data_IF_635598519536
#
_entry.id   IF_635598519536
#
_cell.length_a   1.000
_cell.length_b   1.000
_cell.length_c   1.000
_cell.angle_alpha   90.00
_cell.angle_beta   90.00
_cell.angle_gamma   90.00
#
_symmetry.space_group_name_H-M   'P 1'
#
loop_
_entity.id
_entity.type
_entity.pdbx_description
1 polymer ?
#
# COMPACT_ATOMS: atom_id res chain seq x y z
N UNK A 1 -19.55 -18.48 8.91
CA UNK A 1 -18.63 -18.01 9.50
C UNK A 1 -17.41 -18.18 8.81
N UNK A 2 -16.68 -16.74 8.74
CA UNK A 2 -15.68 -16.96 7.85
C UNK A 2 -14.64 -17.71 8.70
N UNK A 3 -14.09 -18.45 8.55
CA UNK A 3 -12.76 -19.38 8.95
C UNK A 3 -11.79 -18.49 9.93
N UNK A 4 -11.93 -17.84 11.04
CA UNK A 4 -10.81 -16.96 11.59
C UNK A 4 -9.41 -17.03 11.40
N UNK A 5 -9.49 -18.48 11.79
CA UNK A 5 -7.93 -19.38 11.43
C UNK A 5 -7.64 -19.37 10.36
N UNK A 6 -8.25 -19.64 9.00
CA UNK A 6 -7.71 -19.54 7.72
C UNK A 6 -7.19 -17.98 7.29
N UNK A 7 -8.25 -16.87 7.73
CA UNK A 7 -7.94 -15.52 7.59
C UNK A 7 -6.60 -15.46 7.90
N UNK A 8 -6.28 -15.81 9.50
CA UNK A 8 -5.11 -15.48 9.65
C UNK A 8 -3.89 -15.75 9.30
N UNK A 9 -3.92 -17.25 9.25
CA UNK A 9 -3.10 -18.00 7.96
C UNK A 9 -2.50 -17.11 6.48
N UNK A 10 -3.73 -17.10 6.00
CA UNK A 10 -3.85 -16.08 4.97
C UNK A 10 -3.01 -14.87 5.09
N UNK A 11 -3.24 -13.96 6.02
CA UNK A 11 -2.42 -12.78 6.05
C UNK A 11 -1.03 -13.04 7.29
N UNK A 12 -0.68 -14.00 7.93
CA UNK A 12 0.36 -14.26 8.39
C UNK A 12 1.39 -14.60 6.92
N UNK A 13 1.07 -15.73 6.09
CA UNK A 13 1.98 -16.11 4.82
C UNK A 13 1.71 -14.52 3.96
N UNK A 14 0.89 -13.53 3.72
CA UNK A 14 1.64 -12.83 3.38
C UNK A 14 2.22 -11.70 3.77
N UNK A 15 2.21 -11.42 5.03
CA UNK A 15 3.02 -10.64 5.71
C UNK A 15 4.38 -11.63 5.69
N UNK A 16 4.41 -12.52 5.82
CA UNK A 16 6.12 -12.98 5.67
C UNK A 16 6.39 -13.27 4.06
N UNK A 17 5.92 -13.44 2.69
CA UNK A 17 6.09 -12.85 1.40
C UNK A 17 6.64 -11.21 1.69
N UNK A 18 5.65 -10.27 2.38
CA UNK A 18 6.02 -8.81 1.99
C UNK A 18 7.21 -8.40 3.27
N UNK A 19 7.13 -9.10 3.71
CA UNK A 19 8.70 -9.10 4.65
C UNK A 19 10.00 -9.71 3.78
N UNK A 20 10.05 -10.18 2.96
CA UNK A 20 10.88 -10.54 2.65
C UNK A 20 10.80 -9.88 1.20
N UNK A 21 9.93 -9.20 0.84
CA UNK A 21 10.56 -8.04 -0.39
C UNK A 21 10.99 -6.96 0.28
N UNK A 22 12.34 -7.00 -0.32
CA UNK A 22 13.36 -5.90 -0.30
C UNK A 22 13.63 -4.29 -1.59
N UNK A 23 12.71 -3.31 -1.19
CA UNK A 23 12.68 -2.24 -2.07
C UNK A 23 14.27 -1.98 -1.93
N UNK A 24 15.24 -0.90 -3.30
CA UNK A 24 16.73 -0.80 -2.93
C UNK A 24 16.52 0.65 -2.25
N UNK A 25 15.43 0.88 -1.91
CA UNK A 25 15.46 2.87 -1.50
C UNK A 25 14.04 2.57 -0.80
N UNK A 26 13.72 3.98 0.12
CA UNK A 26 12.45 4.32 -0.15
C UNK A 26 11.14 4.09 -0.74
N UNK A 27 11.37 3.19 -1.15
CA UNK A 27 10.05 2.77 -2.28
C UNK A 27 8.32 1.87 -2.14
N UNK A 28 8.70 1.63 -0.49
CA UNK A 28 7.38 0.97 -0.06
C UNK A 28 6.67 1.36 0.53
N UNK A 29 4.97 1.43 0.02
CA UNK A 29 4.66 2.40 1.01
C UNK A 29 3.86 1.54 1.49
N UNK A 30 3.08 1.72 2.71
CA UNK A 30 1.87 0.85 3.31
C UNK A 30 0.92 2.23 4.16
N UNK A 31 -0.42 1.58 3.70
CA UNK A 31 -1.62 2.46 3.92
C UNK A 31 -2.35 1.60 4.43
N UNK A 32 -2.82 1.92 6.10
CA UNK A 32 -3.62 1.52 6.32
C UNK A 32 -4.97 2.55 6.80
N UNK A 33 -6.04 1.89 6.64
CA UNK A 33 -7.36 2.66 6.71
C UNK A 33 -8.13 2.00 7.24
N UNK A 34 -8.76 2.84 8.51
CA UNK A 34 -9.83 2.63 8.91
C UNK A 34 -11.55 2.36 8.54
N UNK A 35 -12.32 1.62 8.87
CA UNK A 35 -13.91 1.15 8.09
C UNK A 35 -14.27 2.88 8.54
N UNK A 36 -14.18 3.53 9.23
CA UNK A 36 -14.58 5.01 8.87
C UNK A 36 -14.32 6.17 8.62
N UNK A 37 -13.16 6.10 7.84
CA UNK A 37 -12.90 7.29 6.92
C UNK A 37 -13.44 7.03 5.67
N UNK A 38 -13.91 8.20 5.12
CA UNK A 38 -13.99 8.34 3.81
C UNK A 38 -12.98 7.90 2.82
N UNK A 39 -13.34 8.27 1.02
CA UNK A 39 -12.15 7.33 0.57
C UNK A 39 -12.13 8.53 -0.02
N UNK A 40 -12.83 9.83 -0.22
CA UNK A 40 -12.68 11.12 -0.73
C UNK A 40 -11.34 11.98 0.20
N UNK A 41 -11.43 11.40 1.64
CA UNK A 41 -10.65 11.94 2.51
C UNK A 41 -9.24 11.25 1.99
N UNK A 42 -8.80 9.87 1.99
CA UNK A 42 -7.83 8.99 1.22
C UNK A 42 -7.27 9.41 0.48
N UNK A 43 -8.37 9.96 -0.84
CA UNK A 43 -7.46 10.49 -2.02
C UNK A 43 -6.74 12.01 -1.99
N UNK A 44 -7.76 12.62 -1.12
CA UNK A 44 -7.45 13.68 -1.32
C UNK A 44 -5.79 13.78 -0.57
N UNK A 45 -5.48 13.22 0.56
CA UNK A 45 -4.39 13.15 1.42
C UNK A 45 -2.92 12.28 0.60
N UNK A 46 -3.83 11.00 -0.58
CA UNK A 46 -2.71 10.84 -1.65
C UNK A 46 -2.52 11.69 -2.31
N UNK A 47 -3.17 12.48 -3.02
CA UNK A 47 -2.89 13.72 -3.90
C UNK A 47 -1.68 14.74 -3.49
N UNK A 48 -1.94 15.03 -2.07
CA UNK A 48 -0.80 15.93 -1.03
C UNK A 48 0.51 15.42 -1.17
N UNK A 49 0.75 13.91 -0.43
CA UNK A 49 1.63 13.01 -0.74
C UNK A 49 2.88 12.93 -2.19
N UNK A 50 1.43 13.11 -3.30
CA UNK A 50 2.21 13.25 -4.77
C UNK A 50 2.89 14.52 -4.96
N UNK A 51 1.82 15.76 -4.86
CA UNK A 51 2.62 17.01 -4.34
C UNK A 51 4.14 17.00 -3.59
N UNK A 52 4.00 16.33 -2.67
CA UNK A 52 5.36 16.77 -1.56
C UNK A 52 6.54 15.65 -2.16
N UNK A 53 6.02 14.31 -2.64
CA UNK A 53 7.10 13.70 -3.22
C UNK A 53 7.91 14.28 -4.77
N UNK A 54 7.24 14.85 -5.28
CA UNK A 54 7.86 15.63 -6.52
C UNK A 54 9.11 16.34 -5.84
N UNK A 55 10.02 17.10 -4.27
CA UNK A 55 10.82 17.04 -4.09
C UNK A 55 11.73 16.32 -3.75
N UNK A 56 11.63 15.10 -4.57
CA UNK A 56 12.57 13.91 -4.23
C UNK A 56 13.42 14.27 -5.13
N UNK A 57 15.05 14.28 -4.72
CA UNK A 57 15.62 14.77 -5.53
C UNK A 57 16.37 13.61 -6.70
N UNK A 58 16.42 12.29 -5.92
CA UNK A 58 16.58 10.93 -7.50
C UNK A 58 15.64 11.24 -8.10
N UNK A 59 15.85 11.19 -9.17
CA UNK A 59 14.81 10.78 -9.92
C UNK A 59 13.93 9.42 -10.28
N UNK A 60 14.87 8.59 -9.91
CA UNK A 60 14.39 6.84 -10.12
C UNK A 60 13.18 7.03 -9.16
N UNK A 61 13.92 7.31 -7.93
CA UNK A 61 13.16 6.88 -6.40
C UNK A 61 11.79 7.93 -6.71
N UNK A 62 12.11 9.05 -6.97
CA UNK A 62 10.75 10.03 -7.13
C UNK A 62 9.83 9.72 -8.01
N UNK A 63 10.04 8.73 -9.14
CA UNK A 63 9.07 7.93 -9.93
C UNK A 63 8.74 7.10 -9.56
N UNK A 64 9.44 6.25 -8.97
CA UNK A 64 8.51 4.88 -7.95
C UNK A 64 7.76 5.29 -7.12
N UNK A 65 8.00 6.24 -6.27
CA UNK A 65 6.76 6.84 -4.85
C UNK A 65 5.63 6.76 -5.88
N UNK A 66 6.03 8.00 -7.10
CA UNK A 66 4.80 8.62 -7.51
C UNK A 66 4.12 7.32 -8.50
N UNK A 67 4.59 6.93 -9.08
CA UNK A 67 4.18 5.41 -9.33
C UNK A 67 3.20 5.00 -8.22
N UNK A 68 3.47 4.56 -7.45
CA UNK A 68 3.23 3.63 -6.81
C UNK A 68 1.55 4.45 -5.39
N UNK A 69 2.28 5.94 -5.40
CA UNK A 69 0.99 6.70 -5.01
C UNK A 69 -0.52 6.54 -6.23
N UNK A 70 0.26 6.58 -7.49
CA UNK A 70 -1.16 6.42 -8.41
C UNK A 70 -1.31 5.13 -8.67
N UNK A 71 -1.10 3.91 -8.34
CA UNK A 71 -1.63 2.76 -8.27
C UNK A 71 -2.35 2.65 -7.03
N UNK A 72 -1.85 3.12 -6.13
CA UNK A 72 -3.22 3.22 -4.82
C UNK A 72 -4.50 3.70 -5.42
N UNK A 73 -4.29 5.12 -5.80
CA UNK A 73 -5.22 6.18 -6.14
C UNK A 73 -6.17 5.19 -6.80
N UNK A 74 -5.88 4.69 -7.94
CA UNK A 74 -6.43 3.79 -9.08
C UNK A 74 -6.91 2.66 -8.21
N UNK A 75 -6.97 2.32 -7.44
CA UNK A 75 -7.26 0.84 -6.42
C UNK A 75 -8.51 1.42 -5.95
N UNK A 76 -8.11 2.80 -4.95
CA UNK A 76 -9.26 3.56 -4.13
C UNK A 76 -10.70 4.06 -5.15
N UNK A 77 -10.06 4.61 -6.37
CA UNK A 77 -11.16 4.61 -7.06
C UNK A 77 -12.20 3.37 -7.38
N UNK A 78 -11.69 1.71 -7.58
CA UNK A 78 -12.54 0.98 -7.54
C UNK A 78 -13.32 0.58 -6.63
N UNK A 79 -13.04 1.45 -5.49
CA UNK A 79 -13.33 0.79 -3.63
C UNK A 79 -14.68 1.60 -3.77
N UNK A 80 -15.76 0.76 -3.35
CA UNK A 80 -17.52 1.98 -3.04
C UNK A 80 -17.30 2.09 -1.67
N UNK A 81 -17.32 1.17 -1.02
CA UNK A 81 -17.28 1.09 0.53
C UNK A 81 -16.04 0.47 1.15
N UNK A 82 -15.21 0.90 2.15
CA UNK A 82 -14.42 0.28 3.01
C UNK A 82 -14.82 -0.77 3.62
N UNK A 83 -14.33 -1.89 3.51
CA UNK A 83 -14.63 -2.94 4.82
C UNK A 83 -14.88 -2.78 6.29
N UNK A 84 -16.05 -3.56 6.92
CA UNK A 84 -15.94 -3.40 8.21
C UNK A 84 -14.75 -3.42 8.93
N UNK A 85 -13.40 -4.18 8.57
CA UNK A 85 -12.36 -3.89 9.53
C UNK A 85 -11.37 -3.14 8.77
N UNK A 86 -11.76 -2.53 8.00
CA UNK A 86 -11.10 -1.49 7.29
C UNK A 86 -9.63 -1.93 5.83
N UNK A 87 -9.08 -1.25 5.37
CA UNK A 87 -8.35 -1.61 4.74
C UNK A 87 -7.02 -1.66 4.57
N UNK A 88 -6.15 -2.59 4.62
CA UNK A 88 -4.46 -2.48 4.26
C UNK A 88 -3.86 -2.46 3.14
N UNK A 89 -3.65 -1.27 2.69
CA UNK A 89 -2.77 -1.67 1.13
C UNK A 89 -1.46 -1.10 1.19
N UNK A 90 -0.36 -2.38 0.07
CA UNK A 90 1.30 -1.96 0.07
C UNK A 90 1.48 -1.64 -1.43
N UNK A 91 1.74 -0.89 -1.13
CA UNK A 91 2.48 -0.34 -2.91
C UNK A 91 4.36 -0.53 -3.31
N UNK A 92 4.53 -0.15 -4.24
CA UNK A 92 6.23 -0.42 -3.45
C UNK A 92 7.07 -0.67 -5.23
N UNK A 93 7.95 -0.11 -5.67
CA UNK A 93 8.78 -0.67 -6.61
C UNK A 93 9.72 -2.09 -5.79
N UNK A 94 9.84 -2.81 -6.69
CA UNK A 94 10.01 -4.09 -5.88
C UNK A 94 11.24 -4.68 -7.07
N UNK A 95 12.34 -4.40 -6.66
CA UNK A 95 13.32 -5.09 -7.32
C UNK A 95 12.95 -6.89 -7.91
N UNK A 96 13.70 -6.98 -9.06
CA UNK A 96 13.51 -8.05 -9.54
C UNK A 96 15.12 -8.92 -9.57
N UNK A 97 14.61 -10.10 -8.62
CA UNK A 97 16.56 -10.96 -8.55
C UNK A 97 17.29 -9.82 -7.71
N UNK A 98 17.00 -8.68 -7.11
CA UNK A 98 18.03 -7.76 -6.80
C UNK A 98 18.87 -7.49 -7.31
N UNK A 99 18.56 -6.93 -9.09
CA UNK A 99 19.26 -6.32 -10.34
C UNK A 99 18.50 -4.97 -9.97
N UNK A 100 19.49 -3.55 -9.48
CA UNK A 100 18.96 -2.08 -9.56
C UNK A 100 18.20 -1.77 -11.25
N UNK A 101 17.12 -1.12 -11.40
CA UNK A 101 16.64 -0.57 -12.49
C UNK A 101 15.78 -1.82 -13.11
N UNK A 102 15.46 -3.16 -12.63
CA UNK A 102 14.65 -3.80 -13.20
C UNK A 102 13.36 -3.35 -11.80
N UNK A 103 13.23 -2.40 -11.21
CA UNK A 103 12.04 -2.61 -10.05
C UNK A 103 10.37 -2.60 -10.81
N UNK A 104 9.94 -3.95 -10.50
CA UNK A 104 8.34 -3.64 -10.82
C UNK A 104 7.75 -3.26 -9.65
N UNK A 105 6.61 -2.47 -9.92
CA UNK A 105 5.60 -1.20 -9.28
C UNK A 105 4.64 -2.67 -8.63
N UNK A 106 4.46 -2.62 -7.56
CA UNK A 106 3.60 -3.95 -6.74
C UNK A 106 2.38 -3.36 -6.14
N UNK A 107 1.37 -4.26 -6.04
CA UNK A 107 0.12 -3.45 -5.03
C UNK A 107 -0.01 -5.00 -4.87
N UNK A 108 -0.52 -4.99 -3.23
CA UNK A 108 -1.13 -6.03 -2.53
C UNK A 108 -2.23 -5.14 -1.64
N UNK A 109 -3.49 -5.65 -1.39
CA UNK A 109 -5.01 -5.03 -0.45
C UNK A 109 -4.93 -6.52 0.10
N UNK A 110 -5.29 -6.02 1.29
CA UNK A 110 -5.18 -7.06 2.10
C UNK A 110 -6.72 -6.97 2.56
N UNK A 111 -7.78 -7.38 3.21
CA UNK A 111 -8.43 -7.46 4.16
C UNK A 111 -8.13 -7.67 5.48
N UNK A 112 -8.09 -6.92 6.58
CA UNK A 112 -7.61 -7.36 7.32
C UNK A 112 -8.58 -8.28 8.64
N UNK A 113 -7.85 -8.81 9.39
CA UNK A 113 -8.69 -10.07 10.09
C UNK A 113 -9.28 -9.71 11.26
N UNK A 114 -9.43 -8.08 11.59
CA UNK A 114 -10.13 -7.25 12.78
C UNK A 114 -9.27 -5.80 12.75
N UNK A 115 -10.40 -5.21 13.20
CA UNK A 115 -10.28 -3.52 12.60
C UNK A 115 -9.38 -2.69 13.21
N UNK A 116 -8.83 -2.17 11.61
CA UNK A 116 -7.89 -0.72 11.54
C UNK A 116 -8.34 0.43 12.73
N UNK A 117 -7.87 1.33 13.71
CA UNK A 117 -8.24 1.89 14.64
C UNK A 117 -7.95 3.16 14.29
N UNK A 118 -6.58 3.07 13.55
CA UNK A 118 -6.12 4.24 12.84
C UNK A 118 -5.55 4.26 11.33
N UNK A 119 -5.39 5.44 10.49
CA UNK A 119 -5.17 5.56 9.42
C UNK A 119 -4.05 6.07 9.58
N UNK A 120 -3.14 5.59 8.98
CA UNK A 120 -1.87 5.43 8.76
C UNK A 120 -1.01 5.51 7.07
N UNK A 121 0.03 6.15 6.90
CA UNK A 121 0.86 6.25 5.86
C UNK A 121 1.97 6.18 6.03
N UNK A 122 2.67 5.12 5.42
CA UNK A 122 4.36 5.06 6.08
C UNK A 122 4.69 4.65 5.14
#
# INVERSE_FOLDING_TARGET
MKNKTFELHKMKNTLEILRKKKGFHTELISLYIPSERRISFIVNYLKNEISESQNIKSTHTKKNVLDSISKLLGQLKKITKIPENGLVMFSGAIAQNGIPGTEKNEIYIIDPPGKIKSFKYL
#
